data_IF_582816882979
#
_entry.id   IF_582816882979
#
_cell.length_a   1.000
_cell.length_b   1.000
_cell.length_c   1.000
_cell.angle_alpha   90.00
_cell.angle_beta   90.00
_cell.angle_gamma   90.00
#
_symmetry.space_group_name_H-M   'P 1'
#
loop_
_entity.id
_entity.type
_entity.pdbx_description
1 polymer ?
#
# COMPACT_ATOMS: atom_id res chain seq x y z
N UNK A 1 55.36 24.56 -1.37
CA UNK A 1 54.18 24.94 -0.40
C UNK A 1 52.95 24.58 -0.85
N UNK A 2 52.27 23.88 0.01
CA UNK A 2 50.98 22.96 -0.28
C UNK A 2 49.82 24.21 0.11
N UNK A 3 49.44 24.98 -1.21
CA UNK A 3 48.21 26.08 -0.85
C UNK A 3 47.15 25.67 -0.65
N UNK A 4 46.92 25.42 0.65
CA UNK A 4 45.53 25.04 1.71
C UNK A 4 44.74 26.01 1.38
N UNK A 5 43.76 26.05 0.07
CA UNK A 5 42.32 26.75 -0.41
C UNK A 5 41.60 26.29 0.96
N UNK A 6 41.01 27.17 1.87
CA UNK A 6 40.32 26.94 2.95
C UNK A 6 39.11 27.47 2.06
N UNK A 7 37.60 26.66 2.67
CA UNK A 7 36.50 27.08 1.76
C UNK A 7 36.22 28.53 2.67
N UNK A 8 35.13 28.85 1.89
CA UNK A 8 34.68 30.43 2.67
C UNK A 8 33.17 29.69 3.78
N UNK A 9 33.18 30.78 4.31
CA UNK A 9 31.88 30.51 5.31
C UNK A 9 30.52 31.02 4.73
N UNK A 10 30.70 32.06 3.69
CA UNK A 10 29.45 32.32 2.95
C UNK A 10 29.56 31.21 1.94
N UNK A 11 30.34 30.25 1.05
CA UNK A 11 30.22 29.31 0.06
C UNK A 11 29.60 28.27 0.73
N UNK A 12 29.58 28.08 1.67
CA UNK A 12 28.92 26.66 3.08
C UNK A 12 27.36 27.24 3.08
N UNK A 13 27.03 28.79 3.42
CA UNK A 13 26.00 29.64 4.21
C UNK A 13 25.13 29.17 2.49
N UNK A 14 25.75 30.02 1.41
CA UNK A 14 24.48 29.32 0.04
C UNK A 14 24.15 28.13 0.02
N UNK A 15 25.12 26.75 -0.11
CA UNK A 15 25.25 25.53 -0.54
C UNK A 15 23.75 25.50 0.70
N UNK A 16 23.71 25.25 2.14
CA UNK A 16 23.00 25.23 3.32
C UNK A 16 21.15 25.84 3.11
N UNK A 17 21.06 26.92 2.38
CA UNK A 17 20.42 27.60 1.89
C UNK A 17 19.24 27.23 0.42
N UNK A 18 20.40 26.93 -0.12
CA UNK A 18 20.00 26.09 -1.40
C UNK A 18 19.66 24.69 -1.28
N UNK A 19 19.95 23.76 -0.24
CA UNK A 19 19.53 22.58 -0.20
C UNK A 19 18.64 22.73 0.48
N UNK A 20 17.89 23.67 1.57
CA UNK A 20 16.95 24.23 2.44
C UNK A 20 15.30 24.15 1.51
N UNK A 21 15.98 24.64 0.86
CA UNK A 21 14.85 25.50 -0.48
C UNK A 21 14.69 23.73 -1.01
N UNK A 22 15.27 23.31 -1.55
CA UNK A 22 15.23 21.79 -2.42
C UNK A 22 14.10 21.48 -1.47
N UNK A 23 15.04 20.85 -0.13
CA UNK A 23 14.41 19.73 0.80
C UNK A 23 12.91 20.60 1.08
N UNK A 24 12.77 21.81 1.60
CA UNK A 24 11.20 22.04 1.52
C UNK A 24 10.09 21.75 0.68
N UNK A 25 10.32 21.68 -0.49
CA UNK A 25 9.78 21.05 -1.70
C UNK A 25 9.05 19.53 -1.68
N UNK A 26 10.74 19.24 -1.72
CA UNK A 26 10.77 17.48 -1.98
C UNK A 26 10.55 16.69 -0.98
N UNK A 27 10.20 17.01 0.55
CA UNK A 27 9.92 16.49 1.23
C UNK A 27 8.45 16.04 1.33
N UNK A 28 7.60 17.11 1.64
CA UNK A 28 6.09 16.46 0.99
C UNK A 28 5.62 16.19 -0.14
N UNK A 29 6.54 16.59 -1.20
CA UNK A 29 6.36 15.88 -2.19
C UNK A 29 6.44 14.40 -2.29
N UNK A 30 7.74 13.64 -1.94
CA UNK A 30 8.10 12.47 -1.71
C UNK A 30 7.60 12.12 -0.76
N UNK A 31 6.85 12.36 0.80
CA UNK A 31 5.64 11.57 1.42
C UNK A 31 4.37 11.20 0.65
N UNK A 32 3.74 12.07 -0.08
CA UNK A 32 2.65 12.32 -0.73
C UNK A 32 3.05 10.95 -2.09
N UNK A 33 4.04 10.76 -2.46
CA UNK A 33 4.31 9.99 -3.48
C UNK A 33 4.50 8.41 -2.94
N UNK A 34 5.08 8.66 -1.89
CA UNK A 34 4.67 7.05 -1.00
C UNK A 34 4.20 6.29 -0.57
N UNK A 35 2.83 8.02 0.05
CA UNK A 35 1.50 7.15 0.11
C UNK A 35 0.40 7.15 -1.27
N UNK A 36 0.78 7.00 -2.38
CA UNK A 36 0.01 7.15 -3.60
C UNK A 36 0.92 5.53 -3.46
N UNK A 37 2.01 5.54 -3.39
CA UNK A 37 2.33 3.66 -3.67
C UNK A 37 2.14 2.79 -2.93
N UNK A 38 1.92 2.82 -1.36
CA UNK A 38 0.90 2.13 -0.53
C UNK A 38 -0.30 1.82 -0.86
N UNK A 39 -1.47 2.72 -1.41
CA UNK A 39 -2.37 2.84 -1.76
C UNK A 39 -2.18 1.86 -3.16
N UNK A 40 -1.67 1.96 -3.58
CA UNK A 40 -1.28 1.34 -4.92
C UNK A 40 -1.20 -0.55 -5.09
N UNK A 41 -0.31 -0.34 -3.52
CA UNK A 41 -0.06 -1.90 -3.55
C UNK A 41 -1.30 -2.70 -3.04
N UNK A 42 -1.80 -1.89 -1.86
CA UNK A 42 -3.79 -2.32 -1.61
C UNK A 42 -4.13 -2.55 -2.94
N UNK A 43 -4.89 -1.66 -3.52
CA UNK A 43 -5.75 -2.11 -4.43
C UNK A 43 -5.21 -3.12 -5.68
N UNK A 44 -3.81 -3.86 -5.57
CA UNK A 44 -3.13 -4.45 -6.82
C UNK A 44 -3.49 -5.75 -5.25
N UNK A 45 -3.62 -5.57 -4.54
CA UNK A 45 -3.29 -7.14 -3.29
C UNK A 45 -5.29 -7.61 -3.58
N UNK A 46 -5.69 -6.21 -3.61
CA UNK A 46 -7.54 -6.39 -3.70
C UNK A 46 -7.70 -7.26 -4.97
N UNK A 47 -7.50 -6.62 -6.05
CA UNK A 47 -7.91 -6.97 -7.33
C UNK A 47 -6.71 -8.75 -7.07
N UNK A 48 -5.97 -9.12 -6.84
CA UNK A 48 -5.21 -10.52 -7.02
C UNK A 48 -6.15 -11.43 -5.88
N UNK A 49 -6.28 -10.55 -4.81
CA UNK A 49 -7.64 -11.47 -3.63
C UNK A 49 -8.87 -11.45 -4.36
N UNK A 50 -9.26 -10.27 -5.36
CA UNK A 50 -10.88 -11.28 -6.12
C UNK A 50 -10.68 -12.45 -7.09
N UNK A 51 -9.44 -12.48 -7.46
CA UNK A 51 -8.56 -13.61 -8.49
C UNK A 51 -9.04 -14.89 -7.55
N UNK A 52 -8.21 -14.86 -6.35
CA UNK A 52 -7.98 -15.76 -5.34
C UNK A 52 -9.80 -16.87 -4.79
N UNK A 53 -10.64 -15.32 -4.48
CA UNK A 53 -12.13 -16.11 -4.48
C UNK A 53 -12.71 -16.58 -5.54
N UNK A 54 -12.53 -15.82 -6.75
CA UNK A 54 -12.81 -16.94 -7.99
C UNK A 54 -12.42 -18.25 -7.90
N UNK A 55 -11.25 -18.28 -7.78
CA UNK A 55 -11.04 -19.43 -7.63
C UNK A 55 -11.51 -20.25 -6.85
N UNK A 56 -11.45 -19.81 -5.46
CA UNK A 56 -11.89 -20.67 -4.62
C UNK A 56 -13.66 -21.20 -4.65
N UNK A 57 -14.50 -20.24 -4.95
CA UNK A 57 -14.89 -19.96 -5.48
C UNK A 57 -15.66 -20.95 -6.31
N UNK A 58 -14.75 -21.47 -7.31
CA UNK A 58 -15.22 -22.37 -8.43
C UNK A 58 -14.82 -23.99 -7.82
N UNK A 59 -13.94 -23.52 -7.14
CA UNK A 59 -13.34 -25.29 -6.59
C UNK A 59 -14.52 -25.79 -5.19
N UNK A 60 -15.36 -24.73 -4.18
CA UNK A 60 -16.11 -24.66 -3.38
C UNK A 60 -17.71 -24.58 -3.12
N UNK A 61 -18.07 -24.66 -4.45
CA UNK A 61 -19.95 -24.18 -4.78
C UNK A 61 -20.51 -23.05 -4.60
N UNK A 62 -19.71 -21.98 -5.40
CA UNK A 62 -19.63 -20.87 -4.98
C UNK A 62 -19.28 -20.34 -3.71
N UNK A 63 -19.10 -20.93 -2.68
CA UNK A 63 -18.47 -20.33 -1.80
C UNK A 63 -17.12 -19.50 -1.59
N UNK A 64 -17.44 -18.13 -0.89
CA UNK A 64 -15.84 -17.71 -0.66
C UNK A 64 -15.38 -18.20 0.55
N UNK A 65 -14.08 -17.31 0.69
CA UNK A 65 -13.54 -17.01 1.75
C UNK A 65 -13.54 -16.49 2.80
N UNK A 66 -12.71 -16.33 4.13
CA UNK A 66 -12.99 -15.37 5.15
C UNK A 66 -11.98 -14.93 5.55
N UNK A 67 -11.49 -14.52 6.28
CA UNK A 67 -10.23 -14.32 7.40
C UNK A 67 -9.82 -12.75 6.93
N UNK A 68 -8.14 -12.91 7.73
CA UNK A 68 -7.41 -12.15 7.23
C UNK A 68 -5.92 -12.63 7.11
N UNK A 69 -5.43 -12.22 5.77
CA UNK A 69 -4.18 -12.06 5.50
C UNK A 69 -3.27 -11.28 5.69
N UNK A 70 -1.95 -11.78 5.75
CA UNK A 70 -0.76 -11.22 6.15
C UNK A 70 0.13 -11.77 5.36
N UNK A 71 1.82 -11.19 5.10
CA UNK A 71 2.56 -12.00 4.25
C UNK A 71 3.11 -13.13 5.64
N UNK A 72 2.84 -12.94 7.18
CA UNK A 72 3.08 -13.98 7.87
C UNK A 72 2.08 -15.14 7.97
N UNK A 73 0.98 -14.53 7.58
CA UNK A 73 -0.41 -16.12 8.03
C UNK A 73 -0.98 -15.39 6.58
N UNK A 74 -0.54 -16.40 5.46
CA UNK A 74 -1.38 -16.56 4.23
C UNK A 74 -2.99 -17.29 4.81
N UNK A 75 -3.65 -16.83 3.44
CA UNK A 75 -4.83 -17.02 3.95
C UNK A 75 -5.77 -17.98 2.49
N UNK A 76 -5.39 -19.30 2.51
CA UNK A 76 -6.43 -20.04 0.89
C UNK A 76 -5.13 -20.16 -0.10
N UNK A 77 -3.88 -19.83 -0.05
CA UNK A 77 -2.54 -19.45 -0.99
C UNK A 77 -2.19 -18.19 -1.30
N UNK A 78 -3.39 -17.52 -0.81
CA UNK A 78 -3.33 -15.49 -1.22
C UNK A 78 -2.09 -15.00 0.09
N UNK A 79 -0.95 -14.29 0.01
CA UNK A 79 -0.34 -13.81 0.69
C UNK A 79 -0.44 -12.28 0.09
N UNK A 80 -0.35 -11.50 1.25
CA UNK A 80 -0.99 -9.87 0.29
C UNK A 80 0.60 -9.14 0.45
N UNK A 81 1.32 -8.05 -0.43
CA UNK A 81 2.19 -7.17 0.19
C UNK A 81 2.87 -7.01 1.46
N UNK A 82 3.90 -7.16 1.09
CA UNK A 82 5.09 -6.54 2.85
C UNK A 82 3.90 -5.50 3.26
N UNK A 83 3.48 -5.70 4.54
CA UNK A 83 3.09 -4.47 5.39
C UNK A 83 1.61 -3.79 5.17
N UNK A 84 1.25 -4.71 3.95
CA UNK A 84 -0.41 -4.81 3.78
C UNK A 84 -1.35 -5.96 4.41
N UNK A 85 -2.20 -5.81 5.65
CA UNK A 85 -3.21 -6.59 5.82
C UNK A 85 -4.07 -6.63 5.20
N UNK A 86 -4.87 -7.57 4.50
CA UNK A 86 -6.03 -8.01 4.09
C UNK A 86 -7.30 -8.49 4.88
N UNK A 87 -8.25 -8.24 4.70
CA UNK A 87 -9.27 -8.69 5.83
C UNK A 87 -10.65 -8.95 4.51
N UNK A 88 -10.86 -10.45 4.44
CA UNK A 88 -11.84 -11.43 3.40
C UNK A 88 -13.18 -11.31 4.40
N UNK A 89 -14.18 -11.17 3.99
CA UNK A 89 -15.40 -11.54 4.83
C UNK A 89 -16.62 -11.98 3.24
N UNK A 90 -16.86 -13.14 3.66
CA UNK A 90 -17.89 -13.44 2.68
C UNK A 90 -18.81 -13.66 3.62
N UNK A 91 -20.08 -13.57 3.10
CA UNK A 91 -21.71 -13.51 3.36
C UNK A 91 -22.55 -14.58 2.55
N UNK A 92 -23.03 -14.93 3.46
CA UNK A 92 -23.97 -16.17 3.05
C UNK A 92 -25.37 -15.33 2.55
N UNK A 93 -25.42 -16.17 1.03
CA UNK A 93 -26.99 -15.64 0.49
C UNK A 93 -27.38 -16.54 -0.89
N UNK A 94 -28.45 -16.25 -1.45
CA UNK A 94 -28.49 -16.63 -2.88
C UNK A 94 -28.34 -15.26 -3.46
N UNK A 95 -27.18 -14.75 -4.23
CA UNK A 95 -26.02 -15.17 -4.24
C UNK A 95 -25.06 -14.82 -3.13
N UNK A 96 -24.73 -15.51 -2.98
CA UNK A 96 -22.87 -15.90 -1.81
C UNK A 96 -22.10 -14.57 -2.64
N UNK A 97 -21.64 -13.64 -1.71
CA UNK A 97 -20.90 -12.45 -1.90
C UNK A 97 -19.86 -12.52 -0.72
N UNK A 98 -18.95 -11.41 -1.60
CA UNK A 98 -17.48 -11.17 -0.80
C UNK A 98 -17.46 -10.02 -0.74
N UNK A 99 -16.71 -9.89 0.59
CA UNK A 99 -16.06 -7.80 0.37
C UNK A 99 -14.39 -8.31 0.93
N UNK A 100 -13.56 -7.05 0.79
CA UNK A 100 -12.31 -6.85 1.10
C UNK A 100 -11.58 -5.83 1.85
N UNK A 101 -11.02 -6.03 2.65
CA UNK A 101 -10.69 -4.60 3.14
C UNK A 101 -9.04 -4.21 3.05
N UNK A 102 -8.23 -4.16 2.46
CA UNK A 102 -6.55 -3.80 2.40
C UNK A 102 -6.30 -2.46 3.41
N UNK A 103 -5.27 -2.52 4.39
CA UNK A 103 -4.86 -1.48 5.24
C UNK A 103 -3.63 -1.50 5.32
N UNK A 104 -2.73 -0.36 5.04
CA UNK A 104 -1.16 -0.63 4.84
C UNK A 104 -0.41 0.03 6.33
N UNK A 105 0.49 -0.60 7.03
CA UNK A 105 1.35 0.10 8.33
C UNK A 105 1.80 1.43 8.24
N UNK A 106 1.87 2.14 7.34
CA UNK A 106 2.41 3.13 6.67
C UNK A 106 1.18 3.79 6.33
N UNK A 107 0.35 3.98 6.03
CA UNK A 107 -0.81 4.86 5.54
C UNK A 107 -2.05 4.43 6.65
N UNK A 108 -2.48 6.05 6.93
CA UNK A 108 -3.91 6.12 7.36
C UNK A 108 -5.22 5.59 6.41
N UNK A 109 -5.11 5.69 4.91
CA UNK A 109 -5.49 5.26 3.92
C UNK A 109 -6.39 3.71 4.05
N UNK A 110 -7.72 3.64 4.02
CA UNK A 110 -8.08 1.79 3.81
C UNK A 110 -8.47 1.62 2.62
N UNK A 111 -8.43 0.64 1.87
CA UNK A 111 -8.98 0.46 0.08
C UNK A 111 -9.98 -1.04 0.80
N UNK A 112 -11.10 -0.63 0.29
CA UNK A 112 -12.13 -1.72 0.04
C UNK A 112 -12.76 -2.07 -1.66
N UNK A 113 -12.75 -3.15 -1.16
CA UNK A 113 -13.49 -3.96 -2.30
C UNK A 113 -15.05 -4.17 -1.74
N UNK A 114 -15.88 -4.12 -2.52
CA UNK A 114 -17.57 -3.73 -2.29
C UNK A 114 -17.81 -4.37 -4.12
N UNK A 115 -18.35 -5.64 -3.75
CA UNK A 115 -19.14 -5.84 -5.53
C UNK A 115 -18.63 -5.66 -6.81
N UNK A 116 -17.13 -5.69 -6.04
CA UNK A 116 -16.16 -5.71 -7.21
C UNK A 116 -15.18 -4.28 -8.09
N UNK A 117 -15.91 -3.18 -6.85
CA UNK A 117 -15.55 -1.72 -7.14
C UNK A 117 -14.40 -1.53 -5.84
N UNK A 118 -12.99 -1.36 -6.51
CA UNK A 118 -11.97 -0.83 -5.13
C UNK A 118 -12.11 0.89 -4.99
N UNK A 119 -12.69 1.34 -3.92
CA UNK A 119 -12.45 2.68 -2.87
C UNK A 119 -11.57 2.42 -2.37
N UNK A 120 -10.32 3.53 -2.19
CA UNK A 120 -10.01 3.80 -1.18
C UNK A 120 -10.09 5.25 -0.37
N UNK A 121 -10.23 5.52 0.86
CA UNK A 121 -10.59 6.74 1.79
C UNK A 121 -9.21 6.75 2.34
#
# INVERSE_FOLDING_TARGET
>A
MSNKKGFTLIELLIVVVIIGILAAIAIPKFANTKDKAYVAAMKSDLRNLATYEEQYAADNNGAYFAGTATTASPLQGFSPSQNVTVVATAAAGPPQTWTGTATHSQSAKTCSNATGVIVCA
#
